data_IF_718056281484
#
_entry.id   IF_718056281484
#
_cell.length_a   1.000
_cell.length_b   1.000
_cell.length_c   1.000
_cell.angle_alpha   90.00
_cell.angle_beta   90.00
_cell.angle_gamma   90.00
#
_symmetry.space_group_name_H-M   'P 1'
#
loop_
_entity.id
_entity.type
_entity.pdbx_description
1 polymer ?
#
# COMPACT_ATOMS: atom_id res chain seq x y z
N UNK A 1 -28.74 -7.44 2.60
CA UNK A 1 -29.22 -6.39 1.69
C UNK A 1 -28.63 -7.18 0.40
N UNK A 2 -29.07 -7.60 -1.05
CA UNK A 2 -28.42 -8.62 -1.60
C UNK A 2 -28.18 -7.23 -2.65
N UNK A 3 -26.76 -7.79 -3.19
CA UNK A 3 -25.48 -6.85 -3.90
C UNK A 3 -25.90 -7.10 -5.32
N UNK A 4 -26.99 -5.76 -5.61
CA UNK A 4 -26.54 -5.24 -6.90
C UNK A 4 -25.32 -5.22 -7.54
N UNK A 5 -24.38 -6.27 -8.33
CA UNK A 5 -23.46 -5.46 -9.33
C UNK A 5 -24.24 -5.06 -10.03
N UNK A 6 -23.80 -3.56 -10.66
CA UNK A 6 -24.13 -2.95 -11.70
C UNK A 6 -23.93 -3.55 -12.67
N UNK A 7 -24.68 -4.64 -13.53
CA UNK A 7 -24.38 -5.39 -14.89
C UNK A 7 -24.22 -4.25 -16.05
N UNK A 8 -23.39 -4.42 -16.29
CA UNK A 8 -23.30 -3.28 -17.44
C UNK A 8 -21.52 -2.47 -17.93
N UNK A 9 -20.57 -2.36 -16.33
CA UNK A 9 -20.05 -1.55 -16.59
C UNK A 9 -18.69 -2.30 -17.90
N UNK A 10 -18.45 -1.19 -18.78
CA UNK A 10 -17.71 -1.34 -20.08
C UNK A 10 -16.44 -1.03 -19.28
N UNK A 11 -15.60 -2.04 -19.10
CA UNK A 11 -14.18 -2.01 -18.81
C UNK A 11 -13.60 -1.42 -20.28
N UNK A 12 -13.15 0.38 -19.31
CA UNK A 12 -12.30 0.66 -20.72
C UNK A 12 -10.93 0.02 -20.57
N UNK A 13 -10.61 -0.28 -21.71
CA UNK A 13 -9.27 -0.44 -22.05
C UNK A 13 -8.47 0.17 -22.39
N UNK A 14 -7.26 0.55 -22.17
CA UNK A 14 -6.07 1.19 -22.87
C UNK A 14 -5.42 0.34 -23.41
N UNK A 15 -5.27 0.45 -24.64
CA UNK A 15 -4.40 -0.89 -26.15
C UNK A 15 -2.74 -1.38 -25.38
N UNK A 16 -2.18 0.31 -24.72
CA UNK A 16 -0.99 0.18 -24.50
C UNK A 16 -0.03 0.56 -23.68
N UNK A 17 -0.26 -0.02 -22.51
CA UNK A 17 1.03 0.53 -21.57
C UNK A 17 1.65 -1.17 -21.27
N UNK A 18 3.23 -1.07 -22.18
CA UNK A 18 4.04 -1.91 -21.88
C UNK A 18 4.69 -1.86 -20.26
N UNK A 19 4.37 -1.36 -19.48
CA UNK A 19 5.73 -1.24 -18.52
C UNK A 19 4.11 -0.52 -17.66
N UNK A 20 3.88 -1.66 -16.94
CA UNK A 20 3.04 -1.01 -15.35
C UNK A 20 4.50 -0.75 -14.33
N UNK A 21 5.03 0.11 -14.48
CA UNK A 21 6.29 0.66 -13.29
C UNK A 21 6.51 1.59 -13.27
N UNK A 22 6.24 2.35 -12.48
CA UNK A 22 7.81 3.39 -11.67
C UNK A 22 9.02 2.89 -12.47
N UNK A 23 9.78 3.94 -12.76
CA UNK A 23 11.39 3.33 -13.52
C UNK A 23 11.99 2.67 -12.56
N UNK A 24 12.72 1.46 -12.67
CA UNK A 24 12.80 0.47 -11.95
C UNK A 24 13.85 1.01 -11.32
N UNK A 25 14.17 0.43 -9.82
CA UNK A 25 14.97 0.91 -8.77
C UNK A 25 16.06 -0.45 -8.36
N UNK A 26 17.01 0.04 -7.99
CA UNK A 26 18.17 -1.51 -7.77
C UNK A 26 17.64 -1.41 -5.86
N UNK A 27 17.02 -2.41 -5.49
CA UNK A 27 17.00 -2.78 -3.86
C UNK A 27 18.35 -3.16 -4.13
N UNK A 28 18.93 -2.13 -2.80
CA UNK A 28 20.02 -2.52 -2.28
C UNK A 28 19.85 -3.20 -0.59
N UNK A 29 21.32 -4.49 -0.63
CA UNK A 29 20.91 -5.16 1.04
C UNK A 29 22.29 -5.09 1.35
N UNK A 30 22.22 -5.34 2.68
CA UNK A 30 20.90 -4.77 3.02
C UNK A 30 20.24 -3.81 2.87
N UNK A 31 18.21 -4.46 2.94
CA UNK A 31 17.28 -3.51 2.56
C UNK A 31 17.31 -2.73 3.95
N UNK A 32 17.33 -1.28 3.72
CA UNK A 32 17.29 -0.45 4.88
C UNK A 32 15.73 -0.52 5.30
N UNK A 33 15.26 -0.08 7.14
CA UNK A 33 13.72 -0.07 7.06
C UNK A 33 14.53 0.99 8.20
N UNK A 34 13.59 2.02 8.06
CA UNK A 34 13.52 3.40 8.83
C UNK A 34 12.53 2.97 9.65
N UNK A 35 12.32 3.81 11.07
CA UNK A 35 11.87 3.53 12.39
C UNK A 35 12.10 4.93 12.91
N UNK A 36 10.77 5.95 12.79
CA UNK A 36 10.86 6.78 13.23
C UNK A 36 9.60 7.57 13.91
N UNK A 37 9.31 8.92 14.44
CA UNK A 37 8.39 9.60 14.87
C UNK A 37 7.19 10.29 13.90
N UNK A 38 8.23 10.45 12.77
CA UNK A 38 7.62 11.62 11.88
C UNK A 38 7.71 10.66 9.87
N UNK A 39 6.90 10.76 9.42
CA UNK A 39 7.24 10.61 8.20
C UNK A 39 8.52 11.22 7.31
N UNK A 40 8.56 12.60 7.87
CA UNK A 40 10.07 13.44 7.12
C UNK A 40 11.42 12.30 7.68
N UNK A 41 10.95 12.17 9.09
CA UNK A 41 12.34 11.32 9.55
C UNK A 41 12.64 10.09 8.93
N UNK A 42 11.82 9.61 8.84
CA UNK A 42 12.04 8.21 8.29
C UNK A 42 12.48 8.05 7.00
N UNK A 43 11.72 8.81 6.30
CA UNK A 43 12.35 9.19 4.87
C UNK A 43 13.72 9.64 5.09
N UNK A 44 14.15 10.39 5.69
CA UNK A 44 15.42 11.44 5.82
C UNK A 44 16.48 10.48 5.78
N UNK A 45 16.50 9.23 7.20
CA UNK A 45 17.48 7.72 7.62
C UNK A 45 17.80 7.15 6.27
N UNK A 46 16.85 7.07 5.21
CA UNK A 46 16.68 6.07 4.53
C UNK A 46 17.22 6.75 3.23
N UNK A 47 17.16 8.01 3.38
CA UNK A 47 17.09 8.66 2.11
C UNK A 47 16.13 8.54 1.01
N UNK A 48 15.02 8.28 1.36
CA UNK A 48 13.82 7.51 0.51
C UNK A 48 12.69 8.32 -0.69
N UNK A 49 13.65 9.45 -0.44
CA UNK A 49 13.13 10.53 -2.03
C UNK A 49 14.17 10.88 -3.09
N UNK A 50 15.44 10.41 -2.66
CA UNK A 50 16.20 10.81 -3.35
C UNK A 50 16.03 10.32 -4.94
N UNK A 51 15.84 9.19 -5.78
CA UNK A 51 15.23 9.18 -6.42
C UNK A 51 14.35 10.31 -7.36
N UNK A 52 13.47 10.56 -6.73
CA UNK A 52 12.29 11.59 -6.99
C UNK A 52 13.24 13.02 -7.29
N UNK A 53 13.19 13.51 -8.72
CA UNK A 53 13.24 15.02 -8.78
C UNK A 53 12.09 15.94 -9.68
N UNK A 54 12.66 17.31 -9.40
CA UNK A 54 11.64 18.24 -9.93
C UNK A 54 10.71 18.28 -11.16
N UNK A 55 10.01 18.31 -11.29
CA UNK A 55 9.44 17.73 -12.53
C UNK A 55 8.59 16.11 -12.25
N UNK A 56 8.98 15.42 -11.35
CA UNK A 56 8.48 13.64 -11.89
C UNK A 56 7.19 13.77 -11.53
N UNK A 57 6.47 13.00 -12.17
CA UNK A 57 5.14 12.54 -11.99
C UNK A 57 5.05 11.60 -10.51
N UNK A 58 4.22 11.71 -9.30
CA UNK A 58 4.14 10.73 -8.52
C UNK A 58 3.02 10.71 -8.10
N UNK A 59 2.35 9.29 -7.82
CA UNK A 59 1.01 8.45 -7.20
C UNK A 59 1.19 8.54 -6.03
N UNK A 60 0.63 8.88 -4.87
CA UNK A 60 0.63 8.54 -3.94
C UNK A 60 -0.67 7.64 -3.56
N UNK A 61 -0.52 6.45 -3.43
CA UNK A 61 -1.42 5.00 -3.02
C UNK A 61 -1.37 5.07 -1.46
N UNK A 62 -2.83 6.07 -1.21
CA UNK A 62 -2.39 6.16 1.01
C UNK A 62 -3.50 4.33 1.03
N UNK A 63 -4.33 4.63 2.33
CA UNK A 63 -5.62 3.59 2.68
C UNK A 63 -6.40 4.07 2.68
N UNK A 64 -7.67 4.10 1.70
CA UNK A 64 -8.49 4.22 1.58
C UNK A 64 -9.40 3.32 1.26
N UNK A 65 -9.28 2.01 2.29
CA UNK A 65 -10.25 0.88 2.21
C UNK A 65 -11.60 1.21 2.14
N UNK A 66 -12.37 1.73 3.18
CA UNK A 66 -13.43 2.33 3.58
C UNK A 66 -13.91 3.46 4.20
N UNK A 67 -14.96 3.64 4.77
CA UNK A 67 -15.12 5.19 5.79
C UNK A 67 -14.57 5.57 6.93
N UNK A 68 -13.95 4.16 7.83
CA UNK A 68 -13.47 4.07 8.94
C UNK A 68 -12.37 5.33 9.07
N UNK A 69 -12.63 6.38 9.93
CA UNK A 69 -11.27 6.90 10.61
C UNK A 69 -9.90 6.23 11.14
N UNK A 70 -8.64 6.94 10.67
CA UNK A 70 -7.27 5.98 11.08
C UNK A 70 -7.52 5.45 12.50
N UNK A 71 -7.03 4.13 12.67
CA UNK A 71 -6.60 3.55 12.04
C UNK A 71 -6.91 2.89 10.95
N UNK A 72 -8.21 2.96 11.17
CA UNK A 72 -8.78 1.93 9.95
C UNK A 72 -8.35 2.46 8.39
N UNK A 73 -8.20 3.80 8.17
CA UNK A 73 -7.34 4.21 6.94
C UNK A 73 -6.31 5.08 7.07
N UNK A 74 -5.83 5.46 6.35
CA UNK A 74 -4.61 6.83 6.46
C UNK A 74 -4.98 8.00 6.70
N UNK A 75 -3.77 8.44 8.12
CA UNK A 75 -3.92 9.31 8.80
C UNK A 75 -3.88 10.83 7.92
N UNK A 76 -4.70 11.42 7.62
CA UNK A 76 -5.25 12.85 7.01
C UNK A 76 -3.90 13.92 7.29
N UNK A 77 -2.89 13.89 8.33
CA UNK A 77 -1.72 14.75 8.95
C UNK A 77 -0.72 14.07 8.06
N UNK A 78 -0.81 12.40 7.85
CA UNK A 78 0.48 11.80 7.63
C UNK A 78 0.49 12.40 6.16
N UNK A 79 -0.49 12.15 5.41
CA UNK A 79 -0.46 12.37 4.10
C UNK A 79 -0.17 13.53 3.65
N UNK A 80 -0.73 14.67 4.54
CA UNK A 80 -0.22 16.29 4.53
C UNK A 80 1.60 16.50 4.64
N UNK A 81 2.05 15.73 5.48
CA UNK A 81 2.89 15.78 5.57
C UNK A 81 4.19 15.32 4.53
N UNK A 82 3.69 14.26 3.88
CA UNK A 82 4.37 13.37 2.31
C UNK A 82 3.96 14.55 1.50
N UNK A 83 2.82 15.08 1.31
CA UNK A 83 2.78 16.02 0.08
C UNK A 83 3.55 17.16 0.44
N UNK A 84 3.58 17.44 1.55
CA UNK A 84 4.42 18.68 1.46
C UNK A 84 6.06 18.67 1.59
N UNK A 85 6.45 17.22 1.76
CA UNK A 85 7.97 16.93 1.51
C UNK A 85 8.07 16.54 -0.05
N UNK A 86 7.20 16.28 -0.96
CA UNK A 86 6.90 16.18 -2.56
C UNK A 86 7.24 17.55 -3.02
N UNK A 87 6.48 18.72 -2.59
CA UNK A 87 6.37 20.20 -3.42
C UNK A 87 7.31 20.54 -2.59
N UNK A 88 8.33 20.43 -1.94
CA UNK A 88 9.56 21.34 -1.77
C UNK A 88 10.31 20.50 -3.14
N UNK A 89 10.41 18.92 -3.15
CA UNK A 89 11.31 18.65 -4.17
C UNK A 89 11.04 19.25 -5.82
N UNK A 90 9.59 19.55 -5.52
CA UNK A 90 8.93 19.82 -6.79
C UNK A 90 8.52 19.16 -7.78
N UNK A 91 7.84 17.78 -7.13
CA UNK A 91 7.50 16.73 -8.13
C UNK A 91 5.68 17.13 -8.22
N UNK A 92 5.14 16.35 -9.38
CA UNK A 92 3.76 17.06 -10.28
C UNK A 92 3.34 15.79 -9.15
N UNK A 93 1.95 15.97 -7.78
CA UNK A 93 1.52 14.93 -7.11
C UNK A 93 0.01 14.60 -7.37
N UNK A 94 -0.03 13.16 -7.29
CA UNK A 94 -1.49 12.91 -7.54
C UNK A 94 -1.69 11.54 -6.69
N UNK A 95 -2.94 12.02 -5.57
CA UNK A 95 -3.50 10.89 -4.87
C UNK A 95 -4.32 10.02 -5.31
N UNK A 96 -4.34 9.17 -5.39
CA UNK A 96 -5.17 7.97 -5.55
C UNK A 96 -5.54 6.64 -5.10
N UNK A 97 -6.59 6.14 -4.79
CA UNK A 97 -6.82 4.79 -4.41
C UNK A 97 -8.62 3.97 -4.92
N UNK A 98 -8.70 3.34 -4.92
CA UNK A 98 -10.28 2.53 -4.92
C UNK A 98 -10.42 2.01 -3.35
N UNK A 99 -11.80 2.01 -2.84
CA UNK A 99 -12.17 1.42 -1.93
C UNK A 99 -12.21 -0.21 -1.81
N UNK A 100 -13.06 -0.58 -0.76
CA UNK A 100 -13.76 -2.26 -1.11
C UNK A 100 -14.56 -2.29 -1.70
N UNK A 101 -15.11 -3.56 -2.08
CA UNK A 101 -16.19 -3.45 -2.96
C UNK A 101 -17.59 -3.27 -1.61
N UNK A 102 -17.20 -3.73 -1.05
CA UNK A 102 -18.31 -3.86 0.47
C UNK A 102 -18.80 -2.66 0.72
N UNK A 103 -17.80 -1.42 0.68
CA UNK A 103 -17.98 -0.12 1.67
C UNK A 103 -18.79 0.99 0.38
N UNK A 104 -18.99 2.15 0.04
CA UNK A 104 -19.22 3.71 -0.19
C UNK A 104 -17.92 3.28 -1.26
N UNK A 105 -19.00 3.96 -2.59
CA UNK A 105 -17.96 4.84 -3.08
C UNK A 105 -16.44 5.19 -2.82
N UNK A 106 -15.35 5.18 -3.71
CA UNK A 106 -14.37 5.48 -3.10
C UNK A 106 -14.42 7.12 -2.45
N UNK A 107 -14.53 8.21 -3.37
CA UNK A 107 -14.92 9.40 -3.28
C UNK A 107 -15.59 9.83 -2.07
N UNK A 108 -16.80 8.85 -1.58
CA UNK A 108 -17.47 9.27 -0.22
C UNK A 108 -16.40 8.98 1.10
N UNK A 109 -15.81 7.58 0.61
CA UNK A 109 -14.54 7.05 1.68
C UNK A 109 -13.75 8.52 1.95
N UNK A 110 -13.19 9.17 1.23
CA UNK A 110 -11.95 9.87 0.94
C UNK A 110 -12.88 11.13 1.53
N UNK A 111 -13.87 11.48 1.32
CA UNK A 111 -14.42 13.00 2.02
C UNK A 111 -14.84 12.75 3.63
N UNK A 112 -15.30 11.45 3.78
CA UNK A 112 -15.51 11.09 5.15
C UNK A 112 -14.34 11.20 6.09
N UNK A 113 -13.46 10.33 5.68
CA UNK A 113 -12.12 10.13 7.00
C UNK A 113 -11.02 11.61 6.40
N UNK A 114 -11.75 12.46 5.81
CA UNK A 114 -10.50 14.07 5.59
C UNK A 114 -9.80 13.54 4.45
N UNK A 115 -9.71 12.68 3.98
CA UNK A 115 -8.38 12.13 2.88
C UNK A 115 -8.82 13.45 1.69
N UNK A 116 -9.89 13.66 0.95
CA UNK A 116 -10.11 14.56 -0.31
C UNK A 116 -10.00 16.11 0.56
N UNK A 117 -10.75 16.43 1.93
CA UNK A 117 -9.98 17.72 2.56
C UNK A 117 -8.81 18.20 2.52
N UNK A 118 -7.68 17.22 3.04
CA UNK A 118 -6.59 17.50 3.09
C UNK A 118 -5.74 17.86 1.05
N UNK A 119 -6.24 17.16 0.27
CA UNK A 119 -5.85 17.19 -1.22
C UNK A 119 -6.37 18.68 -1.91
N UNK A 120 -7.62 18.41 -1.34
CA UNK A 120 -8.07 20.19 -1.88
C UNK A 120 -7.28 20.74 -1.04
N UNK A 121 -7.22 21.13 -0.02
CA UNK A 121 -6.03 22.35 1.09
C UNK A 121 -5.02 22.52 0.39
N UNK A 122 -4.25 21.14 0.26
CA UNK A 122 -3.28 20.87 -0.76
C UNK A 122 -2.85 21.44 -1.88
N UNK A 123 -3.97 22.19 -2.85
CA UNK A 123 -4.15 21.99 -3.70
C UNK A 123 -4.12 20.60 -4.93
N UNK A 124 -3.92 19.48 -4.74
CA UNK A 124 -2.96 18.13 -5.08
C UNK A 124 -4.43 17.47 -5.65
N UNK A 125 -4.57 17.22 -6.79
CA UNK A 125 -5.64 16.38 -7.59
C UNK A 125 -5.62 14.94 -6.97
N UNK A 126 -6.91 14.59 -6.54
CA UNK A 126 -7.16 13.41 -6.05
C UNK A 126 -8.64 12.53 -7.31
N UNK A 127 -7.69 11.33 -7.43
CA UNK A 127 -8.45 10.57 -8.40
C UNK A 127 -8.65 8.97 -7.67
N UNK A 128 -10.16 9.04 -8.01
CA UNK A 128 -10.83 7.65 -7.46
C UNK A 128 -10.88 6.70 -8.80
N UNK A 129 -10.17 4.95 -8.72
CA UNK A 129 -10.15 4.65 -9.79
C UNK A 129 -11.30 3.64 -10.23
N UNK A 130 -12.70 3.89 -8.89
CA UNK A 130 -13.96 3.49 -9.16
C UNK A 130 -14.08 4.15 -10.61
N UNK A 131 -13.64 5.20 -11.35
CA UNK A 131 -14.01 5.77 -12.73
C UNK A 131 -13.15 5.87 -13.57
N UNK A 132 -11.81 5.15 -13.69
CA UNK A 132 -10.75 5.15 -14.15
C UNK A 132 -10.75 3.66 -15.49
N UNK A 133 -9.75 3.52 -15.97
CA UNK A 133 -9.67 2.44 -17.13
C UNK A 133 -8.38 1.59 -16.29
N UNK A 134 -8.63 0.21 -16.90
CA UNK A 134 -7.70 -0.79 -16.17
C UNK A 134 -7.04 -1.50 -17.17
N UNK A 135 -5.66 -1.86 -16.98
CA UNK A 135 -5.06 -2.45 -17.41
C UNK A 135 -4.53 -3.96 -17.45
N UNK A 136 -5.55 -5.13 -18.48
CA UNK A 136 -4.74 -5.98 -17.83
C UNK A 136 -3.50 -6.86 -17.70
N UNK A 137 -2.85 -7.48 -16.99
CA UNK A 137 -1.35 -7.60 -16.61
C UNK A 137 -1.31 -8.90 -16.59
N UNK A 138 -0.60 -9.76 -17.14
CA UNK A 138 -0.26 -11.06 -17.34
C UNK A 138 0.85 -11.09 -15.77
N UNK A 139 0.37 -12.01 -15.09
CA UNK A 139 1.24 -12.64 -13.63
C UNK A 139 2.11 -13.95 -14.06
N UNK A 140 2.76 -13.78 -14.77
CA UNK A 140 3.28 -15.32 -15.54
C UNK A 140 4.17 -16.03 -14.35
N UNK A 141 3.49 -17.32 -14.29
CA UNK A 141 3.98 -18.49 -13.03
C UNK A 141 3.48 -18.19 -12.06
N UNK A 142 1.99 -17.55 -11.95
CA UNK A 142 1.51 -16.72 -10.41
C UNK A 142 0.05 -17.99 -10.64
N UNK A 143 -0.76 -18.72 -9.35
CA UNK A 143 -2.28 -18.96 -9.07
C UNK A 143 -3.12 -18.00 -9.91
N UNK A 144 -2.67 -16.51 -9.71
CA UNK A 144 -3.20 -15.54 -9.94
C UNK A 144 -3.42 -15.48 -11.49
N UNK A 145 -2.43 -16.06 -12.21
CA UNK A 145 -2.35 -15.75 -13.76
C UNK A 145 -2.32 -14.46 -14.34
N UNK A 146 -3.40 -13.72 -13.54
CA UNK A 146 -3.48 -12.17 -14.34
C UNK A 146 -4.26 -11.52 -13.51
N UNK A 147 -3.88 -10.06 -13.49
CA UNK A 147 -4.79 -8.89 -12.77
C UNK A 147 -5.07 -7.90 -13.52
N UNK A 148 -6.02 -7.14 -13.29
CA UNK A 148 -6.70 -5.86 -13.60
C UNK A 148 -6.27 -4.67 -13.32
N UNK A 149 -5.30 -4.10 -13.35
CA UNK A 149 -4.64 -2.70 -12.41
C UNK A 149 -5.12 -1.45 -13.05
N UNK A 150 -5.39 -0.42 -12.30
CA UNK A 150 -5.07 0.83 -12.91
C UNK A 150 -4.49 1.47 -13.88
N UNK A 151 -4.89 1.86 -14.99
CA UNK A 151 -3.96 2.36 -15.38
C UNK A 151 -3.34 4.04 -15.50
N UNK A 152 -3.83 4.32 -14.46
CA UNK A 152 -2.95 5.41 -13.41
C UNK A 152 -1.48 5.12 -13.32
N UNK A 153 -1.28 3.94 -12.73
CA UNK A 153 0.42 3.42 -12.86
C UNK A 153 1.10 3.71 -14.24
N UNK A 154 0.13 3.95 -15.09
CA UNK A 154 1.36 4.37 -16.64
C UNK A 154 1.05 6.18 -17.21
N UNK A 155 0.59 6.69 -16.31
CA UNK A 155 0.45 8.04 -15.84
C UNK A 155 1.46 8.44 -15.58
N UNK A 156 2.33 7.80 -14.55
CA UNK A 156 3.42 8.35 -13.21
C UNK A 156 4.58 7.84 -13.88
N UNK A 157 5.34 8.52 -12.69
CA UNK A 157 7.05 8.51 -13.10
C UNK A 157 6.92 7.27 -11.76
N UNK A 158 6.19 7.85 -10.43
CA UNK A 158 6.73 6.83 -9.40
C UNK A 158 5.50 6.46 -8.68
N UNK A 159 5.43 5.71 -7.77
CA UNK A 159 4.23 5.14 -6.86
C UNK A 159 4.96 5.47 -5.38
N UNK A 160 4.02 5.95 -4.65
CA UNK A 160 4.64 6.10 -3.44
C UNK A 160 3.03 5.45 -2.58
N UNK A 161 4.08 4.07 -1.86
CA UNK A 161 2.80 3.62 -1.13
C UNK A 161 2.48 4.02 0.57
N UNK A 162 1.71 4.62 0.66
CA UNK A 162 1.12 5.04 2.12
C UNK A 162 0.37 4.21 3.15
N UNK A 163 0.76 3.72 3.71
CA UNK A 163 -0.29 2.41 4.12
C UNK A 163 -0.26 2.43 5.71
N UNK A 164 -0.87 1.55 6.45
CA UNK A 164 -1.30 1.67 7.83
C UNK A 164 -1.17 -0.05 8.60
N UNK A 165 -0.38 0.41 10.06
CA UNK A 165 -0.26 -0.52 10.85
C UNK A 165 -0.86 -1.62 11.30
N UNK A 166 -1.75 -2.32 10.55
CA UNK A 166 -3.23 -3.19 11.41
C UNK A 166 -2.86 -4.52 11.15
N UNK A 167 -4.04 -5.39 11.88
CA UNK A 167 -3.95 -6.59 11.88
C UNK A 167 -5.11 -6.52 10.89
N UNK A 168 -5.99 -7.60 10.27
CA UNK A 168 -6.94 -7.91 9.33
C UNK A 168 -7.40 -9.51 9.11
N UNK A 169 -8.58 -9.59 9.76
CA UNK A 169 -9.36 -10.43 9.74
C UNK A 169 -9.23 -11.99 8.28
N UNK A 170 -9.53 -11.61 7.11
CA UNK A 170 -8.93 -12.56 6.36
C UNK A 170 -7.71 -12.49 6.08
N UNK A 171 -6.64 -11.69 6.39
CA UNK A 171 -5.80 -11.29 5.52
C UNK A 171 -4.18 -11.70 7.00
N UNK A 172 -4.76 -11.68 7.78
CA UNK A 172 -3.90 -11.88 8.85
C UNK A 172 -3.40 -9.88 9.36
N UNK A 173 -2.81 -9.34 8.27
CA UNK A 173 -2.57 -8.12 8.55
C UNK A 173 -2.44 -7.05 6.92
N UNK A 174 -2.36 -6.22 7.20
CA UNK A 174 -2.74 -5.04 6.17
C UNK A 174 -0.94 -4.15 6.34
N UNK A 175 -0.58 -4.05 5.43
CA UNK A 175 0.55 -3.33 5.73
C UNK A 175 1.33 -3.20 4.21
N UNK A 176 2.81 -2.73 3.92
CA UNK A 176 2.70 -2.43 2.01
C UNK A 176 2.51 -3.07 1.25
N UNK A 177 2.61 -4.66 1.70
CA UNK A 177 2.37 -5.67 0.28
C UNK A 177 0.38 -5.79 0.08
N UNK A 178 -0.47 -5.73 0.54
CA UNK A 178 -1.47 -5.51 0.89
C UNK A 178 -2.49 -4.25 0.74
N UNK A 179 -1.74 -3.46 1.34
CA UNK A 179 -2.21 -2.14 0.81
C UNK A 179 -2.07 -1.57 -1.03
N UNK A 180 -0.91 -2.11 -1.72
CA UNK A 180 -1.49 -2.08 -3.12
C UNK A 180 -2.62 -2.82 -3.55
N UNK A 181 -3.68 -3.77 -2.99
CA UNK A 181 -4.47 -4.11 -3.71
C UNK A 181 -5.99 -3.00 -4.24
N UNK A 182 -5.67 -1.90 -3.54
CA UNK A 182 -6.11 -0.80 -4.11
C UNK A 182 -6.41 -0.32 -5.46
N UNK A 183 -5.06 -0.66 -6.18
CA UNK A 183 -4.57 -0.18 -7.47
C UNK A 183 -5.57 -1.77 -8.40
N UNK A 184 -5.54 -2.80 -7.65
CA UNK A 184 -7.05 -3.77 -8.81
C UNK A 184 -8.18 -3.80 -9.08
N UNK A 185 -8.61 -4.00 -9.83
CA UNK A 185 -9.98 -4.07 -10.24
C UNK A 185 -10.92 -5.11 -9.27
N UNK A 186 -11.86 -4.72 -9.01
CA UNK A 186 -12.50 -5.52 -8.38
C UNK A 186 -12.79 -7.02 -8.57
N UNK A 187 -13.05 -7.56 -10.37
CA UNK A 187 -13.08 -8.11 -10.26
C UNK A 187 -11.89 -9.08 -9.79
N UNK A 188 -10.46 -8.35 -9.88
CA UNK A 188 -9.33 -9.56 -9.89
C UNK A 188 -9.23 -9.32 -7.95
N UNK A 189 -9.89 -8.02 -7.21
CA UNK A 189 -9.80 -8.82 -5.78
C UNK A 189 -11.30 -9.51 -5.65
N UNK A 190 -12.01 -10.11 -6.02
CA UNK A 190 -12.81 -10.52 -5.89
C UNK A 190 -12.41 -12.20 -5.82
N UNK A 191 -11.40 -12.54 -7.58
CA UNK A 191 -10.78 -13.78 -7.29
C UNK A 191 -9.93 -14.17 -6.56
N UNK A 192 -8.99 -12.56 -5.87
CA UNK A 192 -8.27 -13.65 -4.97
C UNK A 192 -8.89 -13.59 -3.44
N UNK A 193 -10.29 -13.11 -2.75
CA UNK A 193 -10.73 -13.36 -1.87
C UNK A 193 -11.66 -14.64 -1.81
N UNK A 194 -12.08 -15.31 -3.16
CA UNK A 194 -12.96 -16.50 -3.24
C UNK A 194 -11.54 -17.96 -2.75
N UNK A 195 -9.86 -17.53 -3.46
CA UNK A 195 -9.72 -18.36 -3.43
C UNK A 195 -7.93 -18.06 -2.77
N UNK A 196 -6.65 -18.22 -1.81
CA UNK A 196 -5.47 -18.10 -1.91
C UNK A 196 -5.59 -16.49 -1.67
N UNK A 197 -6.45 -16.06 -1.06
CA UNK A 197 -5.94 -14.42 -0.38
C UNK A 197 -5.09 -13.71 -0.12
N UNK A 198 -3.80 -14.89 0.64
CA UNK A 198 -2.52 -14.64 1.25
C UNK A 198 -1.41 -14.73 0.38
N UNK A 199 -1.49 -15.42 -0.78
CA UNK A 199 -0.71 -16.38 -1.68
C UNK A 199 -0.60 -15.27 -2.50
N UNK A 200 -2.04 -14.57 -3.35
CA UNK A 200 -2.04 -13.57 -4.37
C UNK A 200 -1.83 -12.15 -4.17
N UNK A 201 -1.88 -12.10 -2.71
CA UNK A 201 -0.91 -10.81 -2.50
C UNK A 201 0.45 -10.69 -2.39
N UNK A 202 0.93 -11.38 -2.52
CA UNK A 202 2.55 -12.01 -2.84
C UNK A 202 2.61 -11.96 -4.30
N UNK A 203 1.64 -12.53 -4.88
CA UNK A 203 1.71 -12.51 -6.80
C UNK A 203 1.73 -11.62 -7.45
N UNK A 204 0.68 -10.86 -7.18
CA UNK A 204 0.30 -9.85 -7.48
C UNK A 204 1.33 -8.26 -7.57
N UNK A 205 1.85 -8.56 -6.57
CA UNK A 205 2.60 -7.37 -6.04
C UNK A 205 4.48 -7.45 -7.04
N UNK A 206 4.15 -8.57 -8.05
CA UNK A 206 5.23 -8.41 -9.17
C UNK A 206 4.98 -7.66 -10.19
N UNK A 207 3.85 -7.37 -10.20
CA UNK A 207 3.21 -6.19 -11.00
C UNK A 207 3.76 -5.16 -11.42
N UNK A 208 3.82 -4.72 -9.71
CA UNK A 208 4.33 -3.21 -9.09
C UNK A 208 5.39 -3.15 -8.10
N UNK A 209 5.64 -2.37 -8.83
CA UNK A 209 7.31 -1.55 -7.76
C UNK A 209 6.99 -0.06 -7.54
N UNK A 210 6.53 0.09 -6.25
CA UNK A 210 7.05 1.59 -5.25
C UNK A 210 8.13 2.05 -4.69
N UNK A 211 8.40 3.14 -5.11
CA UNK A 211 9.57 3.57 -5.10
C UNK A 211 9.96 4.06 -3.40
N UNK A 212 9.18 3.91 -2.92
CA UNK A 212 9.15 3.96 -1.18
C UNK A 212 7.71 3.50 -0.43
N UNK A 213 7.79 2.69 0.33
CA UNK A 213 6.58 2.33 1.21
C UNK A 213 6.86 2.81 2.05
N UNK A 214 5.74 3.15 3.29
CA UNK A 214 5.81 3.91 4.62
C UNK A 214 4.51 3.28 4.84
N UNK A 215 4.39 2.87 6.33
CA UNK A 215 3.75 2.05 7.19
C UNK A 215 3.33 3.35 8.00
N UNK A 216 2.40 3.95 8.34
CA UNK A 216 1.91 4.77 9.25
C UNK A 216 1.71 3.99 10.53
N UNK A 217 2.14 4.03 12.07
CA UNK A 217 1.78 3.31 13.03
C UNK A 217 1.98 4.19 14.29
N UNK A 218 1.32 5.16 14.00
CA UNK A 218 1.00 5.96 15.17
C UNK A 218 0.16 5.82 16.13
N UNK A 219 -0.84 5.08 15.44
CA UNK A 219 -1.66 3.91 15.76
C UNK A 219 -1.99 3.12 15.04
N UNK A 220 -2.25 1.82 16.19
CA UNK A 220 -2.69 0.92 15.13
C UNK A 220 -3.55 -0.44 15.50
N UNK A 221 -4.57 -1.28 14.74
CA UNK A 221 -4.93 -2.11 15.29
C UNK A 221 -4.15 -3.52 15.45
N UNK A 222 -4.40 -4.16 16.54
CA UNK A 222 -3.40 -4.69 17.07
C UNK A 222 -4.14 -6.64 16.64
N UNK A 223 -5.53 -6.55 17.36
CA UNK A 223 -6.36 -7.49 16.49
C UNK A 223 -7.66 -7.36 16.14
N UNK A 224 -8.05 -8.09 15.44
CA UNK A 224 -9.63 -7.70 14.91
C UNK A 224 -9.18 -7.15 13.59
N UNK A 225 -8.43 -5.95 13.12
CA UNK A 225 -8.95 -5.39 11.72
C UNK A 225 -9.69 -5.63 10.74
N UNK A 226 -9.47 -5.06 9.47
CA UNK A 226 -8.84 -3.51 9.26
C UNK A 226 -9.81 -2.46 9.72
N UNK A 227 -10.86 -2.95 10.10
CA UNK A 227 -11.82 -1.57 10.09
C UNK A 227 -12.02 -1.11 11.53
N UNK A 228 -12.27 -1.76 12.58
CA UNK A 228 -12.27 -2.04 13.92
C UNK A 228 -11.27 -2.80 14.84
N UNK A 229 -11.07 -2.75 16.45
CA UNK A 229 -9.74 -3.62 16.65
C UNK A 229 -9.48 -2.93 17.98
N UNK A 230 -8.59 -4.00 18.51
CA UNK A 230 -7.70 -3.75 19.52
C UNK A 230 -6.91 -2.69 19.53
N UNK A 231 -6.53 -1.64 19.95
CA UNK A 231 -6.22 -0.26 19.91
C UNK A 231 -4.97 -0.05 20.26
N UNK A 232 -3.90 0.56 19.75
CA UNK A 232 -2.15 0.32 20.93
C UNK A 232 -1.87 1.71 19.92
N UNK A 233 -0.90 2.49 21.04
CA UNK A 233 -0.15 3.80 19.85
C UNK A 233 1.21 3.69 19.85
N UNK A 234 1.76 2.75 19.10
CA UNK A 234 2.97 2.76 18.66
C UNK A 234 4.18 4.48 18.71
N UNK A 235 3.02 5.16 18.17
CA UNK A 235 4.24 6.52 18.10
C UNK A 235 4.92 6.00 16.80
N UNK A 236 5.08 5.39 15.80
CA UNK A 236 6.23 4.95 15.06
C UNK A 236 5.53 5.03 13.89
N UNK A 237 6.18 5.89 12.52
CA UNK A 237 6.39 5.36 11.22
C UNK A 237 8.12 4.83 10.81
N UNK A 238 7.55 3.84 10.02
CA UNK A 238 8.49 2.74 9.41
C UNK A 238 8.33 3.22 7.70
N UNK A 239 9.72 3.26 7.20
CA UNK A 239 9.74 3.45 5.23
C UNK A 239 10.73 2.40 5.32
N UNK A 240 10.76 2.34 4.09
CA UNK A 240 11.71 0.87 3.45
C UNK A 240 11.45 0.96 1.88
N UNK A 241 12.36 1.17 1.12
CA UNK A 241 12.38 0.63 -0.02
C UNK A 241 12.34 -0.91 -0.17
N UNK A 242 12.19 -1.38 0.50
CA UNK A 242 11.88 -2.93 0.17
C UNK A 242 10.77 -3.06 0.98
N UNK A 243 9.97 -3.64 0.87
CA UNK A 243 8.72 -3.44 1.31
C UNK A 243 8.22 -5.05 1.73
N UNK A 244 9.27 -6.46 1.49
CA UNK A 244 9.10 -7.91 2.28
C UNK A 244 9.90 -7.44 3.96
N UNK A 245 10.86 -6.69 3.57
CA UNK A 245 11.74 -5.68 5.16
C UNK A 245 10.84 -5.41 5.75
N UNK A 246 9.84 -4.55 5.00
CA UNK A 246 9.14 -3.41 5.83
C UNK A 246 8.04 -3.93 6.68
N UNK A 247 7.05 -4.95 5.75
CA UNK A 247 6.65 -6.09 6.01
C UNK A 247 6.59 -7.21 7.69
N UNK A 248 7.82 -7.61 7.35
CA UNK A 248 8.55 -8.28 8.77
C UNK A 248 8.70 -7.58 9.39
N UNK A 249 9.24 -6.25 9.30
CA UNK A 249 9.69 -5.70 10.51
C UNK A 249 8.21 -5.11 10.95
N UNK A 250 7.66 -4.65 10.55
CA UNK A 250 6.09 -4.24 11.00
C UNK A 250 5.27 -5.34 11.65
N UNK A 251 5.44 -6.81 11.49
CA UNK A 251 4.88 -7.86 11.86
C UNK A 251 5.13 -8.05 13.73
N UNK A 252 6.70 -7.97 13.36
CA UNK A 252 7.00 -8.35 14.42
C UNK A 252 6.89 -7.05 15.56
N UNK A 253 6.78 -5.16 14.72
CA UNK A 253 6.16 -4.47 16.21
C UNK A 253 4.56 -4.58 16.14
N UNK A 254 3.95 -5.54 15.53
CA UNK A 254 2.30 -5.66 16.02
C UNK A 254 2.69 -6.56 17.28
N UNK A 255 3.41 -8.09 17.20
CA UNK A 255 4.07 -8.95 18.20
C UNK A 255 4.37 -8.57 19.28
N UNK A 256 5.17 -7.10 19.04
CA UNK A 256 5.55 -6.31 20.64
C UNK A 256 4.97 -5.85 21.34
N UNK A 257 3.40 -5.09 20.20
CA UNK A 257 2.76 -4.40 21.09
C UNK A 257 1.79 -5.35 21.53
N UNK A 258 1.71 -6.81 21.24
CA UNK A 258 0.57 -7.55 22.26
C UNK A 258 -0.46 -8.48 20.88
N UNK A 259 -0.38 -8.03 20.08
CA UNK A 259 -1.40 -8.94 18.97
C UNK A 259 -1.30 -10.35 19.32
N UNK A 260 -2.38 -11.04 19.62
CA UNK A 260 -2.65 -11.72 19.96
C UNK A 260 -2.38 -13.08 18.75
N UNK A 261 -3.12 -12.41 17.42
CA UNK A 261 -3.35 -13.17 16.52
C UNK A 261 -2.15 -13.64 15.52
N UNK A 262 -1.19 -12.45 15.99
CA UNK A 262 0.18 -13.21 15.09
C UNK A 262 1.18 -13.56 15.96
N UNK A 263 0.82 -13.95 17.64
CA UNK A 263 1.46 -14.25 18.49
C UNK A 263 1.83 -15.65 18.03
N UNK A 264 3.54 -16.25 18.32
CA UNK A 264 4.28 -16.70 17.77
C UNK A 264 4.15 -16.88 15.97
N UNK A 265 3.82 -16.52 15.35
CA UNK A 265 3.98 -16.17 13.52
C UNK A 265 5.28 -15.68 13.57
N UNK A 266 6.33 -16.49 12.72
CA UNK A 266 7.26 -16.47 12.40
C UNK A 266 6.52 -15.59 11.10
N UNK A 267 7.42 -14.63 10.70
CA UNK A 267 6.76 -13.60 9.65
C UNK A 267 7.11 -14.17 8.63
N UNK A 268 8.54 -15.10 8.76
CA UNK A 268 9.03 -15.40 7.20
C UNK A 268 8.27 -16.67 6.62
N UNK A 269 7.51 -17.31 7.72
CA UNK A 269 6.75 -18.58 7.37
C UNK A 269 5.11 -18.01 7.17
N UNK A 270 5.23 -16.48 6.85
CA UNK A 270 3.35 -16.57 6.13
C UNK A 270 3.47 -16.63 4.72
N UNK A 271 2.20 -16.89 4.36
CA UNK A 271 2.03 -17.08 2.60
C UNK A 271 2.41 -15.83 2.13
N UNK A 272 1.77 -14.48 2.97
CA UNK A 272 2.00 -13.40 1.70
C UNK A 272 3.48 -13.08 1.55
N UNK A 273 4.10 -13.06 2.43
CA UNK A 273 5.77 -13.18 3.18
C UNK A 273 6.53 -14.31 1.88
N UNK A 274 6.03 -15.51 1.75
CA UNK A 274 7.01 -16.93 1.06
C UNK A 274 6.46 -16.06 -0.58
N UNK A 275 5.63 -16.39 -0.42
CA UNK A 275 4.60 -15.87 -1.99
C UNK A 275 5.64 -14.36 -2.39
N UNK A 276 5.70 -13.39 -1.86
CA UNK A 276 6.85 -12.60 -2.40
C UNK A 276 7.99 -12.71 -2.83
N UNK A 277 8.34 -13.14 -2.10
CA UNK A 277 9.99 -13.53 -2.18
C UNK A 277 9.99 -14.55 -2.74
N UNK A 278 8.94 -15.77 -3.52
CA UNK A 278 9.19 -16.68 -4.13
C UNK A 278 8.87 -16.11 -5.62
N UNK A 279 8.40 -14.77 -5.66
CA UNK A 279 8.27 -13.93 -6.75
C UNK A 279 9.25 -12.94 -7.41
N UNK A 280 10.11 -12.85 -6.48
CA UNK A 280 11.35 -12.00 -6.09
C UNK A 280 11.37 -10.82 -5.87
N UNK A 281 10.45 -10.64 -4.99
CA UNK A 281 10.25 -9.61 -4.55
C UNK A 281 10.45 -9.04 -2.92
N UNK A 282 11.85 -8.54 -2.41
CA UNK A 282 12.36 -7.80 -1.69
C UNK A 282 13.46 -8.56 -1.24
N UNK A 283 14.01 -8.67 -0.01
CA UNK A 283 14.85 -9.46 0.68
C UNK A 283 14.54 -10.89 1.17
N UNK A 284 14.86 -12.18 1.19
CA UNK A 284 14.65 -13.51 1.42
C UNK A 284 14.79 -14.07 2.92
N UNK A 285 15.74 -13.19 3.72
CA UNK A 285 16.15 -13.10 4.82
C UNK A 285 16.37 -12.29 6.45
N UNK A 286 16.32 -12.10 7.52
CA UNK A 286 16.57 -11.09 8.49
C UNK A 286 17.86 -10.65 8.10
N UNK A 287 19.13 -11.25 8.22
CA UNK A 287 20.73 -10.80 7.67
C UNK A 287 20.76 -9.64 6.62
N UNK A 288 19.43 -9.68 5.84
CA UNK A 288 19.28 -8.46 4.56
C UNK A 288 18.96 -7.36 4.77
N UNK A 289 17.83 -7.56 6.57
CA UNK A 289 17.69 -6.27 6.77
C UNK A 289 18.65 -5.79 7.58
N UNK A 290 17.97 -4.36 7.53
CA UNK A 290 19.30 -3.04 8.26
C UNK A 290 17.84 -2.17 8.94
N UNK A 291 17.50 -2.24 10.07
CA UNK A 291 16.68 -1.44 10.63
C UNK A 291 17.46 -0.27 11.44
N UNK A 292 17.03 0.73 10.77
CA UNK A 292 17.68 2.26 11.25
C UNK A 292 16.68 3.05 12.71
N UNK A 293 16.88 3.88 13.54
CA UNK A 293 16.58 4.50 14.19
C UNK A 293 17.35 5.66 14.48
N UNK A 294 16.50 6.80 14.97
CA UNK A 294 17.04 7.88 15.54
C UNK A 294 16.32 8.16 17.04
#
# INVERSE_FOLDING_TARGET
MPMTFRAGEVIKLKKSCSVLVTKPFKITKPALVSKANSITKALTLINGLTDIKKGDSVLIKPNINSDDVYPGTTRPEGLRELIKLLKKIGAKITVGDMSSAFWSHTKSCATTVGIKKVCDEESVPIIFFDDKSWVKTPLKNTSLGDAWLTDELCNHDYLINLSVLKTHRMADFTLSLKNLMGLLHMRTRMRMHARLLKERIGEFNKAITPVINIVDGTKCFIDGGPDTGELRSPGLILASKDRVALDVTCIRILQEFGSKSLNNLDPWSHPQIQSAVKNGIGVSSDEEIKVVTK
#
